data_IF_241755022235
#
_entry.id   IF_241755022235
#
_cell.length_a   1.000
_cell.length_b   1.000
_cell.length_c   1.000
_cell.angle_alpha   90.00
_cell.angle_beta   90.00
_cell.angle_gamma   90.00
#
_symmetry.space_group_name_H-M   'P 1'
#
loop_
_entity.id
_entity.type
_entity.pdbx_description
1 polymer ?
#
# COMPACT_ATOMS: atom_id res chain seq x y z
N UNK A 1 -39.08 14.17 11.53
CA UNK A 1 -40.15 14.82 10.82
C UNK A 1 -39.70 15.19 8.95
N UNK A 2 -38.02 15.28 8.99
CA UNK A 2 -37.52 15.40 7.53
C UNK A 2 -37.56 13.94 6.49
N UNK A 3 -36.72 12.94 7.45
CA UNK A 3 -37.12 11.57 6.79
C UNK A 3 -38.65 11.46 6.36
N UNK A 4 -39.24 11.49 6.74
CA UNK A 4 -41.11 11.21 6.09
C UNK A 4 -41.30 11.93 5.18
N UNK A 5 -40.71 13.12 4.43
CA UNK A 5 -40.73 14.01 3.33
C UNK A 5 -39.87 13.22 2.06
N UNK A 6 -39.06 12.35 2.52
CA UNK A 6 -38.36 10.91 1.44
C UNK A 6 -39.11 10.63 0.27
N UNK A 7 -40.07 10.98 -0.96
CA UNK A 7 -40.08 10.29 -2.00
C UNK A 7 -39.59 8.78 -1.55
N UNK A 8 -41.25 7.74 -1.66
CA UNK A 8 -40.59 6.12 -2.10
C UNK A 8 -39.97 5.94 -3.48
N UNK A 9 -39.37 4.76 -3.20
CA UNK A 9 -38.43 4.44 -4.37
C UNK A 9 -38.92 3.94 -5.51
N UNK A 10 -38.83 4.40 -6.71
CA UNK A 10 -39.73 4.56 -7.84
C UNK A 10 -39.13 3.30 -8.22
N UNK A 11 -40.19 2.72 -9.19
CA UNK A 11 -40.31 1.23 -10.26
C UNK A 11 -39.32 1.63 -10.83
N UNK A 12 -38.45 2.71 -12.13
CA UNK A 12 -37.62 2.82 -12.40
C UNK A 12 -36.11 2.78 -11.95
N UNK A 13 -36.13 3.03 -10.58
CA UNK A 13 -34.95 2.62 -9.69
C UNK A 13 -35.08 1.26 -8.81
N UNK A 14 -35.75 1.09 -9.40
CA UNK A 14 -36.30 -0.61 -8.38
C UNK A 14 -36.17 -1.48 -9.57
N UNK A 15 -35.68 -1.30 -11.24
CA UNK A 15 -35.36 -2.23 -11.95
C UNK A 15 -34.48 -1.46 -12.46
N UNK A 16 -33.58 -0.47 -12.90
CA UNK A 16 -31.98 -0.32 -12.45
C UNK A 16 -31.37 -1.21 -11.93
N UNK A 17 -32.32 -1.50 -10.61
CA UNK A 17 -30.97 -1.60 -9.61
C UNK A 17 -31.13 -3.00 -10.01
N UNK A 18 -31.86 -4.08 -9.92
CA UNK A 18 -32.20 -5.53 -10.24
C UNK A 18 -31.49 -5.62 -11.72
N UNK A 19 -31.05 -4.41 -12.54
CA UNK A 19 -30.49 -4.78 -13.62
C UNK A 19 -28.81 -4.57 -13.97
N UNK A 20 -28.81 -3.87 -13.08
CA UNK A 20 -27.33 -3.29 -12.84
C UNK A 20 -26.57 -3.63 -11.51
N UNK A 21 -27.02 -4.14 -10.69
CA UNK A 21 -26.49 -4.11 -9.21
C UNK A 21 -26.04 -5.56 -9.03
N UNK A 22 -27.13 -6.59 -9.66
CA UNK A 22 -27.10 -8.07 -9.27
C UNK A 22 -26.22 -9.21 -10.73
N UNK A 23 -25.56 -9.83 -10.26
CA UNK A 23 -25.30 -10.98 -11.42
C UNK A 23 -26.53 -11.74 -12.65
N UNK A 24 -26.35 -11.68 -13.54
CA UNK A 24 -27.86 -12.32 -14.21
C UNK A 24 -27.12 -13.84 -14.95
N UNK A 25 -27.96 -14.56 -15.10
CA UNK A 25 -27.59 -16.23 -15.12
C UNK A 25 -28.67 -16.79 -16.26
N UNK A 26 -27.96 -17.85 -16.86
CA UNK A 26 -28.78 -18.71 -17.70
C UNK A 26 -28.40 -19.94 -17.33
N UNK A 27 -29.11 -20.82 -16.26
CA UNK A 27 -29.03 -22.59 -15.92
C UNK A 27 -28.45 -23.53 -16.79
N UNK A 28 -27.77 -24.02 -17.57
CA UNK A 28 -28.08 -24.74 -18.45
C UNK A 28 -27.30 -26.26 -18.00
N UNK A 29 -28.38 -27.19 -18.19
CA UNK A 29 -28.30 -28.35 -17.96
C UNK A 29 -27.05 -29.62 -18.83
N UNK A 30 -26.61 -30.65 -18.59
CA UNK A 30 -25.63 -30.79 -19.75
C UNK A 30 -26.23 -31.53 -20.79
N UNK A 31 -27.33 -31.30 -21.36
CA UNK A 31 -27.99 -31.56 -22.37
C UNK A 31 -28.08 -30.76 -23.35
N UNK A 32 -27.70 -29.24 -22.92
CA UNK A 32 -27.98 -28.14 -23.50
C UNK A 32 -29.59 -27.59 -23.33
N UNK A 33 -30.45 -28.20 -22.59
CA UNK A 33 -31.64 -27.17 -22.04
C UNK A 33 -31.46 -26.02 -21.16
N UNK A 34 -31.69 -24.99 -21.04
CA UNK A 34 -31.09 -23.10 -20.78
C UNK A 34 -32.24 -22.91 -19.98
N UNK A 35 -31.67 -21.84 -19.00
CA UNK A 35 -33.41 -21.13 -18.13
C UNK A 35 -32.77 -20.07 -17.96
N UNK A 36 -33.15 -18.70 -18.48
CA UNK A 36 -32.87 -17.54 -17.86
C UNK A 36 -33.37 -17.17 -16.58
N UNK A 37 -32.81 -17.18 -15.40
CA UNK A 37 -33.17 -17.14 -14.61
C UNK A 37 -33.37 -15.64 -14.07
N UNK A 38 -33.83 -14.39 -14.95
CA UNK A 38 -34.51 -13.15 -14.80
C UNK A 38 -35.69 -13.68 -15.24
N UNK A 39 -36.22 -14.36 -16.31
CA UNK A 39 -37.60 -14.27 -16.70
C UNK A 39 -38.29 -15.98 -16.94
N UNK A 40 -37.21 -16.69 -16.91
CA UNK A 40 -37.92 -18.23 -16.46
C UNK A 40 -38.16 -18.81 -17.51
N UNK A 41 -37.39 -17.87 -18.89
CA UNK A 41 -37.57 -18.46 -19.93
C UNK A 41 -36.61 -20.02 -20.33
N UNK A 42 -37.12 -21.35 -21.26
CA UNK A 42 -36.36 -21.70 -21.24
C UNK A 42 -36.52 -22.49 -22.67
N UNK A 43 -34.73 -22.43 -23.25
CA UNK A 43 -34.48 -23.14 -24.96
C UNK A 43 -33.26 -23.86 -25.00
N UNK A 44 -33.14 -24.15 -25.78
CA UNK A 44 -31.68 -25.11 -25.75
C UNK A 44 -30.67 -24.49 -26.68
N UNK A 45 -29.38 -24.39 -25.87
CA UNK A 45 -27.98 -24.15 -26.03
C UNK A 45 -26.90 -25.15 -26.55
N UNK A 46 -26.78 -25.59 -27.86
CA UNK A 46 -26.35 -26.66 -28.08
C UNK A 46 -24.85 -26.86 -27.62
N UNK A 47 -23.71 -25.07 -28.29
CA UNK A 47 -22.97 -25.33 -27.65
C UNK A 47 -22.57 -24.93 -25.95
N UNK A 48 -21.90 -25.41 -25.09
CA UNK A 48 -21.18 -24.21 -24.07
C UNK A 48 -20.47 -23.12 -24.11
N UNK A 49 -21.04 -22.07 -23.89
CA UNK A 49 -20.62 -20.41 -23.45
C UNK A 49 -20.61 -20.14 -22.63
N UNK A 50 -19.56 -19.35 -22.66
CA UNK A 50 -19.34 -18.80 -21.04
C UNK A 50 -20.84 -17.25 -21.06
N UNK A 51 -20.78 -16.77 -22.00
CA UNK A 51 -22.34 -15.80 -22.15
C UNK A 51 -22.97 -16.04 -23.60
N UNK A 52 -24.36 -15.76 -23.28
CA UNK A 52 -25.42 -15.15 -23.89
C UNK A 52 -26.31 -14.69 -23.45
N UNK A 53 -27.70 -14.26 -24.62
CA UNK A 53 -28.67 -13.19 -25.16
C UNK A 53 -29.53 -14.21 -24.81
N UNK A 54 -30.69 -13.99 -23.56
CA UNK A 54 -32.35 -14.41 -23.31
C UNK A 54 -32.64 -14.20 -24.75
N UNK A 55 -33.68 -15.12 -25.45
CA UNK A 55 -34.28 -14.81 -26.41
C UNK A 55 -35.55 -13.85 -26.12
N UNK A 56 -35.97 -14.23 -24.62
CA UNK A 56 -37.25 -13.72 -24.53
C UNK A 56 -37.31 -12.26 -23.93
N UNK A 57 -36.70 -11.89 -22.86
CA UNK A 57 -36.19 -10.58 -21.98
C UNK A 57 -34.92 -9.79 -22.28
N UNK A 58 -34.59 -10.52 -23.43
CA UNK A 58 -33.18 -9.32 -23.80
C UNK A 58 -31.81 -9.48 -23.03
N UNK A 59 -32.03 -9.87 -21.59
CA UNK A 59 -30.55 -9.98 -20.85
C UNK A 59 -29.61 -10.58 -21.30
N UNK A 60 -28.47 -9.78 -21.12
CA UNK A 60 -27.48 -10.58 -21.11
C UNK A 60 -26.68 -11.45 -19.94
N UNK A 61 -26.36 -12.85 -20.33
CA UNK A 61 -26.25 -13.74 -19.29
C UNK A 61 -24.86 -14.18 -19.14
N UNK A 62 -24.76 -14.23 -18.28
CA UNK A 62 -23.59 -15.67 -17.11
C UNK A 62 -24.36 -16.94 -17.65
N UNK A 63 -23.50 -17.95 -18.39
CA UNK A 63 -23.87 -19.60 -18.49
C UNK A 63 -23.11 -20.13 -17.31
N UNK A 64 -24.09 -20.76 -16.33
CA UNK A 64 -23.60 -21.57 -15.54
C UNK A 64 -23.82 -22.76 -15.75
N UNK A 65 -23.12 -24.15 -16.05
CA UNK A 65 -23.59 -25.79 -16.03
C UNK A 65 -23.84 -26.29 -14.64
N UNK A 66 -25.38 -26.08 -14.00
CA UNK A 66 -25.86 -26.70 -12.58
C UNK A 66 -27.49 -26.88 -13.22
N UNK A 67 -27.18 -27.78 -11.67
CA UNK A 67 -28.36 -28.84 -11.61
C UNK A 67 -29.55 -27.83 -10.40
N UNK A 68 -28.82 -27.04 -10.24
CA UNK A 68 -28.97 -25.97 -8.75
C UNK A 68 -30.46 -25.29 -9.73
N UNK A 69 -31.78 -25.02 -9.00
CA UNK A 69 -32.85 -24.55 -8.89
C UNK A 69 -33.16 -22.90 -8.81
N UNK A 70 -32.78 -22.64 -8.07
CA UNK A 70 -32.78 -21.66 -6.76
C UNK A 70 -31.65 -20.78 -6.87
N UNK A 71 -32.27 -19.38 -6.79
CA UNK A 71 -30.54 -18.52 -6.63
C UNK A 71 -31.22 -17.07 -6.11
N UNK A 72 -30.37 -17.15 -4.87
CA UNK A 72 -30.88 -15.51 -4.09
C UNK A 72 -29.22 -14.68 -4.04
N UNK A 73 -30.25 -13.55 -4.44
CA UNK A 73 -28.73 -12.17 -4.48
C UNK A 73 -29.31 -11.31 -3.51
N UNK A 74 -27.78 -10.96 -2.90
CA UNK A 74 -28.23 -9.33 -2.11
C UNK A 74 -27.55 -9.04 -2.43
N UNK A 75 -27.40 -7.22 -2.66
CA UNK A 75 -26.66 -6.10 -3.24
C UNK A 75 -27.05 -4.90 -2.89
N UNK A 76 -25.92 -4.35 -2.02
CA UNK A 76 -26.69 -2.99 -2.05
C UNK A 76 -26.48 -1.61 -2.94
N UNK A 77 -26.85 -0.42 -2.73
CA UNK A 77 -27.17 -0.08 -3.73
C UNK A 77 -27.64 1.73 -3.21
N UNK A 78 -27.16 2.79 -4.05
CA UNK A 78 -27.34 3.76 -3.29
C UNK A 78 -28.60 5.05 -3.82
N UNK A 79 -28.70 5.81 -3.92
CA UNK A 79 -29.97 7.11 -4.32
C UNK A 79 -29.26 8.53 -3.75
N UNK A 80 -28.92 9.22 -4.81
CA UNK A 80 -28.28 10.56 -4.43
C UNK A 80 -29.61 11.72 -4.75
N UNK A 81 -30.45 12.12 -3.32
CA UNK A 81 -31.11 13.06 -3.90
C UNK A 81 -31.33 14.02 -3.15
N UNK A 82 -32.15 14.85 -3.07
CA UNK A 82 -32.28 16.55 -2.16
C UNK A 82 -33.56 16.00 -1.28
N UNK A 83 -33.68 17.10 0.00
CA UNK A 83 -34.63 17.07 1.09
C UNK A 83 -34.54 18.50 1.39
N UNK A 84 -35.68 19.11 1.03
CA UNK A 84 -35.12 20.76 1.24
C UNK A 84 -34.27 21.15 0.82
N UNK A 85 -33.86 21.65 1.58
CA UNK A 85 -31.94 22.47 1.67
C UNK A 85 -31.13 21.31 1.82
N UNK A 86 -31.31 19.89 2.13
CA UNK A 86 -30.41 18.54 2.48
C UNK A 86 -29.70 18.50 1.55
N UNK A 87 -28.39 18.07 1.22
CA UNK A 87 -28.27 17.13 0.16
C UNK A 87 -28.36 15.23 1.03
N UNK A 88 -28.93 14.09 0.45
CA UNK A 88 -29.52 13.24 0.84
C UNK A 88 -28.81 11.95 -0.04
N UNK A 89 -27.98 11.08 0.79
CA UNK A 89 -27.86 10.02 0.13
C UNK A 89 -28.60 8.25 1.16
N UNK A 90 -29.29 7.79 -0.02
CA UNK A 90 -30.44 7.17 0.47
C UNK A 90 -29.88 5.53 0.31
N UNK A 91 -29.68 4.58 1.53
CA UNK A 91 -29.04 3.22 0.77
C UNK A 91 -30.07 2.02 0.83
N UNK A 92 -29.66 1.35 0.35
CA UNK A 92 -30.70 0.13 -0.18
C UNK A 92 -30.08 -1.03 0.16
N UNK A 93 -30.30 -1.91 0.86
CA UNK A 93 -30.58 -3.59 -0.09
C UNK A 93 -31.26 -3.98 -1.08
N UNK A 94 -30.91 -4.69 -2.07
CA UNK A 94 -31.95 -5.27 -3.36
C UNK A 94 -31.71 -6.99 -2.88
N UNK A 95 -32.36 -7.53 -2.90
CA UNK A 95 -32.82 -9.00 -2.05
C UNK A 95 -33.46 -9.41 -3.87
N UNK A 96 -32.86 -10.15 -4.52
CA UNK A 96 -33.31 -10.55 -5.68
C UNK A 96 -33.49 -12.21 -5.40
N UNK A 97 -34.28 -13.13 -5.92
CA UNK A 97 -35.00 -14.60 -5.74
C UNK A 97 -35.36 -14.74 -6.76
N UNK A 98 -34.69 -15.99 -7.15
CA UNK A 98 -34.54 -16.53 -9.26
C UNK A 98 -34.58 -17.77 -8.62
N UNK A 99 -35.87 -18.74 -9.41
CA UNK A 99 -36.22 -19.71 -9.91
C UNK A 99 -36.46 -20.41 -11.19
N UNK A 100 -35.98 -21.49 -11.30
CA UNK A 100 -36.14 -22.05 -12.47
C UNK A 100 -37.69 -22.49 -13.37
N UNK A 101 -37.84 -21.77 -14.21
CA UNK A 101 -39.06 -21.68 -14.89
C UNK A 101 -40.00 -20.62 -14.40
N UNK A 102 -39.75 -20.04 -13.38
CA UNK A 102 -40.38 -18.14 -12.81
C UNK A 102 -39.33 -17.42 -13.11
N UNK A 103 -40.38 -16.30 -13.13
CA UNK A 103 -39.59 -14.98 -13.12
C UNK A 103 -38.89 -14.61 -11.77
N UNK A 104 -38.23 -13.80 -11.89
CA UNK A 104 -37.31 -13.55 -10.76
C UNK A 104 -38.20 -12.46 -9.74
N UNK A 105 -38.38 -12.72 -8.59
CA UNK A 105 -39.17 -11.34 -7.71
C UNK A 105 -37.75 -10.52 -7.23
N UNK A 106 -38.26 -9.44 -6.57
CA UNK A 106 -37.34 -8.78 -5.76
C UNK A 106 -38.32 -7.76 -5.19
N UNK A 107 -36.89 -7.64 -3.81
CA UNK A 107 -37.79 -6.89 -2.94
C UNK A 107 -36.43 -5.83 -2.94
N UNK A 108 -36.83 -4.47 -2.22
CA UNK A 108 -35.82 -3.26 -1.85
C UNK A 108 -36.51 -2.90 -0.56
N UNK A 109 -34.66 -2.97 0.49
CA UNK A 109 -34.88 -2.30 1.76
C UNK A 109 -34.29 -1.30 2.57
N UNK A 110 -34.81 -0.10 2.54
CA UNK A 110 -34.27 0.73 2.80
C UNK A 110 -33.40 0.87 4.16
N UNK A 111 -31.68 0.68 4.10
CA UNK A 111 -30.98 0.80 5.17
C UNK A 111 -30.75 1.76 6.11
N UNK A 112 -31.02 2.84 5.29
CA UNK A 112 -30.52 4.47 6.19
C UNK A 112 -30.11 4.90 5.02
N UNK A 113 -29.97 6.32 5.27
CA UNK A 113 -29.40 7.71 4.49
C UNK A 113 -28.80 8.29 5.33
N UNK A 114 -27.67 9.02 4.72
CA UNK A 114 -26.73 10.35 5.32
C UNK A 114 -27.47 12.03 4.47
N UNK A 115 -27.48 12.54 5.34
CA UNK A 115 -27.85 13.79 5.43
C UNK A 115 -26.54 14.57 5.27
N UNK A 116 -26.46 15.94 4.89
CA UNK A 116 -25.55 17.12 4.65
C UNK A 116 -26.30 18.45 4.58
N UNK A 117 -26.09 19.05 5.07
CA UNK A 117 -25.83 20.89 5.03
C UNK A 117 -25.68 21.74 4.20
N UNK A 118 -25.63 22.58 3.75
CA UNK A 118 -24.87 23.15 3.08
C UNK A 118 -23.23 23.64 4.04
N UNK A 119 -23.05 23.78 5.17
CA UNK A 119 -22.30 23.58 5.90
C UNK A 119 -21.30 22.47 5.97
N UNK A 120 -22.06 21.20 5.62
CA UNK A 120 -21.14 19.97 5.57
C UNK A 120 -20.97 19.11 7.06
N UNK A 121 -22.19 19.51 7.57
CA UNK A 121 -22.52 19.06 8.64
C UNK A 121 -23.48 17.68 8.58
N UNK A 122 -22.75 16.77 8.59
CA UNK A 122 -23.34 15.06 8.52
C UNK A 122 -24.09 14.29 9.84
N UNK A 123 -25.41 14.11 9.25
CA UNK A 123 -25.87 13.39 10.28
C UNK A 123 -26.48 12.06 9.43
N UNK A 124 -26.21 10.64 10.24
CA UNK A 124 -26.66 9.10 9.47
C UNK A 124 -27.82 8.86 10.17
N UNK A 125 -29.30 8.23 9.31
CA UNK A 125 -30.38 8.19 9.81
C UNK A 125 -30.15 6.66 9.29
N UNK A 126 -30.32 5.57 10.18
CA UNK A 126 -30.13 4.11 9.71
C UNK A 126 -30.93 3.16 10.76
N UNK A 127 -31.30 2.12 10.32
CA UNK A 127 -31.82 1.21 10.89
C UNK A 127 -30.53 0.71 11.98
N UNK A 128 -30.93 -0.32 12.72
CA UNK A 128 -29.70 -0.97 13.76
C UNK A 128 -29.10 -1.93 13.33
N UNK A 129 -27.79 -1.60 13.17
CA UNK A 129 -26.59 -2.85 12.44
C UNK A 129 -27.03 -3.70 13.51
N UNK A 130 -27.20 -4.88 13.38
CA UNK A 130 -26.38 -6.68 14.34
C UNK A 130 -24.99 -7.12 14.19
N UNK A 131 -24.77 -7.39 15.63
CA UNK A 131 -22.91 -8.39 15.27
C UNK A 131 -23.42 -9.30 14.19
N UNK A 132 -22.15 -9.02 13.16
CA UNK A 132 -21.99 -10.14 12.47
C UNK A 132 -21.00 -9.85 10.97
N UNK A 133 -20.17 -10.83 10.23
CA UNK A 133 -19.80 -10.12 9.30
C UNK A 133 -20.67 -10.58 7.60
N UNK A 134 -21.76 -10.47 8.02
CA UNK A 134 -22.20 -10.50 6.65
C UNK A 134 -23.07 -9.59 6.09
N UNK A 135 -23.42 -9.55 5.09
CA UNK A 135 -24.11 -8.30 3.65
C UNK A 135 -25.21 -7.86 4.36
N UNK A 136 -25.84 -8.70 4.67
CA UNK A 136 -27.28 -8.18 5.49
C UNK A 136 -27.23 -8.35 7.27
N UNK A 137 -26.27 -8.15 7.77
CA UNK A 137 -26.63 -7.67 9.27
C UNK A 137 -26.65 -6.54 9.33
N UNK A 138 -28.33 -6.01 9.15
CA UNK A 138 -29.68 -5.48 9.70
C UNK A 138 -30.33 -6.03 10.38
N UNK A 139 -31.18 -4.91 11.50
CA UNK A 139 -31.87 -5.60 12.13
C UNK A 139 -33.00 -4.70 11.03
N UNK A 140 -33.72 -5.57 10.47
CA UNK A 140 -34.80 -5.30 9.27
C UNK A 140 -35.82 -4.84 10.38
N UNK A 141 -36.40 -5.12 11.43
CA UNK A 141 -37.30 -4.57 12.12
C UNK A 141 -37.30 -3.27 13.24
N UNK A 142 -36.07 -2.88 13.33
CA UNK A 142 -35.58 -1.60 14.13
C UNK A 142 -35.77 -0.56 13.27
N UNK A 143 -36.24 0.25 14.71
CA UNK A 143 -36.33 1.77 13.84
C UNK A 143 -35.60 2.54 13.27
N UNK A 144 -35.91 3.66 12.12
CA UNK A 144 -34.56 4.46 11.81
C UNK A 144 -34.26 5.50 12.75
N UNK A 145 -32.79 5.55 13.13
CA UNK A 145 -32.50 6.25 14.30
C UNK A 145 -31.16 7.08 13.65
N UNK A 146 -30.69 8.44 14.65
CA UNK A 146 -29.71 8.84 14.40
C UNK A 146 -28.47 7.44 15.19
N UNK A 147 -27.77 7.09 13.80
CA UNK A 147 -26.55 6.38 14.28
C UNK A 147 -25.57 7.37 14.54
N UNK A 148 -24.16 6.79 15.12
CA UNK A 148 -23.05 6.60 14.41
C UNK A 148 -22.51 5.99 13.23
N UNK A 149 -21.56 7.15 12.10
CA UNK A 149 -21.09 6.22 11.41
C UNK A 149 -20.18 5.77 11.67
N UNK A 150 -20.42 4.60 11.37
CA UNK A 150 -19.28 3.08 11.72
C UNK A 150 -19.01 2.77 10.55
N UNK A 151 -17.87 2.21 9.97
CA UNK A 151 -17.22 1.40 8.74
C UNK A 151 -18.32 0.46 8.05
N UNK A 152 -19.34 -0.41 8.49
CA UNK A 152 -20.07 -0.70 7.75
C UNK A 152 -20.99 -0.27 6.67
N UNK A 153 -21.59 1.38 7.31
CA UNK A 153 -22.68 2.39 6.57
C UNK A 153 -21.85 3.00 5.67
N UNK A 154 -20.56 3.12 6.12
CA UNK A 154 -19.52 3.63 4.64
C UNK A 154 -19.32 2.82 3.86
N UNK A 155 -19.40 1.51 4.08
CA UNK A 155 -19.37 0.63 3.17
C UNK A 155 -20.62 0.32 2.37
N UNK A 156 -21.68 0.25 2.70
CA UNK A 156 -23.07 0.39 2.10
C UNK A 156 -23.31 1.59 1.45
N UNK A 157 -22.42 2.83 1.56
CA UNK A 157 -22.15 3.72 1.20
C UNK A 157 -21.88 4.44 0.06
N UNK A 158 -20.67 3.28 -0.33
CA UNK A 158 -20.08 3.43 -1.45
C UNK A 158 -20.45 2.27 -2.18
N UNK A 159 -21.63 1.45 -2.35
CA UNK A 159 -22.04 0.31 -3.05
C UNK A 159 -22.51 1.60 -4.62
N UNK A 160 -23.25 0.93 -5.46
CA UNK A 160 -23.16 1.49 -6.74
C UNK A 160 -24.47 2.62 -6.65
N UNK A 161 -23.97 3.87 -7.55
CA UNK A 161 -25.15 5.01 -7.32
C UNK A 161 -26.16 4.94 -8.16
N UNK A 162 -27.70 4.86 -8.22
CA UNK A 162 -28.58 5.14 -9.38
C UNK A 162 -27.79 6.39 -9.94
N UNK A 163 -27.82 6.27 -11.44
CA UNK A 163 -27.34 7.54 -12.54
C UNK A 163 -27.51 8.74 -12.70
N UNK A 164 -28.96 8.72 -11.99
CA UNK A 164 -30.14 9.93 -11.85
C UNK A 164 -29.45 10.84 -11.01
N UNK A 165 -28.80 11.52 -10.47
CA UNK A 165 -28.11 12.41 -9.03
C UNK A 165 -29.01 14.00 -8.97
N UNK A 166 -29.61 14.02 -7.58
CA UNK A 166 -30.01 15.53 -7.67
C UNK A 166 -29.65 15.97 -6.37
N UNK A 167 -28.97 16.72 -6.53
CA UNK A 167 -28.32 17.64 -5.83
C UNK A 167 -28.43 19.44 -5.54
N UNK A 168 -28.01 19.61 -4.05
CA UNK A 168 -28.47 20.65 -4.12
C UNK A 168 -27.77 21.96 -5.04
N UNK A 169 -27.84 23.72 -4.77
CA UNK A 169 -27.46 24.46 -5.33
C UNK A 169 -26.13 24.15 -5.48
N UNK A 170 -25.67 24.28 -3.70
CA UNK A 170 -24.56 25.13 -3.38
C UNK A 170 -23.31 23.73 -3.57
N UNK A 171 -23.83 22.54 -4.23
CA UNK A 171 -22.73 21.82 -4.59
C UNK A 171 -22.40 21.48 -5.66
N UNK A 172 -23.80 22.11 -6.71
CA UNK A 172 -24.08 22.33 -8.10
C UNK A 172 -22.42 23.54 -8.66
N UNK A 173 -22.62 24.60 -7.26
CA UNK A 173 -21.98 25.88 -7.28
C UNK A 173 -20.61 25.80 -7.33
N UNK A 174 -20.26 24.50 -6.51
CA UNK A 174 -18.72 24.33 -5.96
C UNK A 174 -18.40 22.87 -6.83
N UNK A 175 -19.00 23.03 -8.03
CA UNK A 175 -17.98 22.33 -9.21
C UNK A 175 -18.45 20.88 -9.59
N UNK A 176 -19.85 20.18 -8.56
CA UNK A 176 -20.49 19.11 -8.84
C UNK A 176 -20.97 18.82 -10.19
N UNK A 177 -20.55 18.38 -11.22
CA UNK A 177 -20.45 18.22 -12.86
C UNK A 177 -22.25 17.40 -13.18
N UNK A 178 -22.58 16.26 -12.09
CA UNK A 178 -23.72 14.98 -11.95
C UNK A 178 -22.94 13.81 -12.09
N UNK A 179 -21.89 14.13 -11.78
CA UNK A 179 -21.09 12.64 -11.87
C UNK A 179 -20.19 12.34 -10.73
N UNK A 180 -19.65 11.10 -10.24
CA UNK A 180 -19.27 10.75 -8.75
C UNK A 180 -17.86 10.42 -9.36
N UNK A 181 -17.28 10.42 -10.29
CA UNK A 181 -16.03 9.66 -11.04
C UNK A 181 -15.29 8.79 -10.19
N UNK A 182 -15.95 7.94 -9.86
CA UNK A 182 -15.44 6.91 -8.80
C UNK A 182 -14.99 7.21 -7.53
N UNK A 183 -15.15 8.18 -7.12
CA UNK A 183 -15.55 9.01 -5.21
C UNK A 183 -16.42 8.60 -4.58
N UNK A 184 -16.17 8.32 -3.68
CA UNK A 184 -17.28 7.65 -3.00
C UNK A 184 -18.45 9.03 -1.97
N UNK A 185 -19.51 8.74 -2.69
CA UNK A 185 -20.05 9.85 -1.85
C UNK A 185 -20.06 10.67 -0.79
N UNK A 186 -20.15 9.63 -0.19
CA UNK A 186 -19.29 10.31 1.33
C UNK A 186 -18.18 10.94 1.82
N UNK A 187 -16.97 10.96 0.75
CA UNK A 187 -16.13 11.57 0.90
C UNK A 187 -16.27 12.79 -0.42
N UNK A 188 -17.06 12.95 -1.10
CA UNK A 188 -16.70 13.78 -2.42
C UNK A 188 -17.99 14.71 -2.00
N UNK A 189 -19.12 14.41 -1.42
CA UNK A 189 -20.00 15.86 -0.98
C UNK A 189 -19.67 16.87 0.11
N UNK A 190 -18.92 15.92 1.55
CA UNK A 190 -18.20 16.21 2.33
C UNK A 190 -17.19 17.59 2.43
N UNK A 191 -16.36 16.97 1.28
CA UNK A 191 -15.10 17.64 0.70
C UNK A 191 -15.78 18.51 -0.52
N UNK A 192 -16.62 18.77 -1.11
CA UNK A 192 -17.05 19.29 -1.78
C UNK A 192 -17.83 20.76 -1.20
N UNK A 193 -18.30 20.53 0.20
CA UNK A 193 -19.00 21.62 0.92
C UNK A 193 -17.77 22.07 1.89
N UNK A 194 -16.90 21.51 2.33
CA UNK A 194 -16.35 22.15 3.14
C UNK A 194 -14.79 22.11 2.91
N UNK A 195 -14.19 22.26 1.60
CA UNK A 195 -12.83 22.41 1.14
C UNK A 195 -12.93 22.96 -0.02
N UNK A 196 -12.69 24.09 -0.07
CA UNK A 196 -12.51 24.83 -1.15
C UNK A 196 -11.18 24.39 -2.32
N UNK A 197 -10.53 23.59 -1.53
CA UNK A 197 -9.63 22.90 -2.71
C UNK A 197 -9.86 22.01 -3.71
N UNK A 198 -11.06 20.66 -2.65
CA UNK A 198 -11.81 19.94 -3.12
C UNK A 198 -12.53 20.39 -4.32
N UNK A 199 -13.41 21.79 -4.43
CA UNK A 199 -14.01 22.84 -5.55
C UNK A 199 -13.06 22.68 -6.68
N UNK A 200 -11.63 23.59 -6.14
CA UNK A 200 -10.97 23.94 -6.95
C UNK A 200 -10.95 22.81 -7.84
N UNK A 201 -10.41 22.11 -7.47
CA UNK A 201 -10.16 20.25 -8.22
C UNK A 201 -11.03 20.06 -9.20
N UNK A 202 -12.06 19.89 -8.48
CA UNK A 202 -13.59 19.51 -9.07
C UNK A 202 -13.74 20.46 -10.27
N UNK A 203 -13.64 21.69 -10.52
CA UNK A 203 -14.29 22.75 -11.51
C UNK A 203 -12.81 22.95 -12.33
N UNK A 204 -11.54 22.05 -12.18
CA UNK A 204 -10.34 21.93 -12.65
C UNK A 204 -10.37 20.89 -13.75
N UNK A 205 -11.24 20.22 -13.66
CA UNK A 205 -11.39 18.54 -14.03
C UNK A 205 -10.36 17.56 -13.78
N UNK A 206 -9.99 18.03 -12.00
CA UNK A 206 -9.03 17.18 -11.96
C UNK A 206 -9.46 15.75 -10.90
N UNK A 207 -10.43 15.31 -11.56
CA UNK A 207 -11.09 13.91 -10.90
C UNK A 207 -9.87 12.92 -10.57
N UNK A 208 -9.00 12.24 -11.02
CA UNK A 208 -8.12 11.30 -10.33
C UNK A 208 -7.51 11.58 -9.30
N UNK A 209 -6.92 13.14 -9.43
CA UNK A 209 -6.33 13.63 -8.44
C UNK A 209 -6.80 13.66 -7.36
N UNK A 210 -8.16 14.36 -7.30
CA UNK A 210 -8.77 14.48 -6.33
C UNK A 210 -9.46 12.87 -5.46
N UNK A 211 -9.59 11.96 -6.17
CA UNK A 211 -9.86 10.55 -5.87
C UNK A 211 -8.81 10.11 -5.12
N UNK A 212 -7.47 10.59 -5.68
CA UNK A 212 -6.41 9.84 -4.77
C UNK A 212 -6.42 10.95 -3.38
N UNK A 213 -6.18 11.92 -3.31
CA UNK A 213 -6.64 12.51 -2.07
C UNK A 213 -7.69 12.45 -1.19
N UNK A 214 -8.89 12.31 -1.66
CA UNK A 214 -9.66 11.58 -0.64
C UNK A 214 -9.83 10.33 -0.15
N UNK A 215 -9.06 9.64 -1.11
CA UNK A 215 -9.37 8.20 -0.74
C UNK A 215 -8.62 8.35 0.21
N UNK A 216 -7.29 8.55 0.17
CA UNK A 216 -6.04 8.15 1.88
C UNK A 216 -6.25 9.32 2.29
N UNK A 217 -7.63 10.09 2.56
CA UNK A 217 -7.40 11.27 4.09
C UNK A 217 -6.48 11.63 4.58
N UNK A 218 -5.36 12.31 3.83
CA UNK A 218 -4.40 12.30 4.53
C UNK A 218 -3.86 12.90 2.98
N UNK A 219 -3.01 13.90 2.77
CA UNK A 219 -2.30 14.09 1.70
C UNK A 219 -2.37 16.11 1.83
N UNK A 220 -3.97 16.08 0.88
CA UNK A 220 -3.87 17.22 0.59
C UNK A 220 -3.55 18.88 0.73
N UNK A 221 -3.55 18.68 2.37
CA UNK A 221 -2.74 19.68 3.43
C UNK A 221 -1.08 19.73 2.57
N UNK A 222 -0.72 18.47 2.87
CA UNK A 222 1.01 18.48 2.19
C UNK A 222 1.20 19.09 0.89
N UNK A 223 0.80 18.74 -0.03
CA UNK A 223 0.96 19.22 -1.20
C UNK A 223 -0.21 20.11 -1.98
N UNK A 224 -0.56 20.88 -1.29
CA UNK A 224 -2.10 21.70 -1.54
C UNK A 224 -0.89 22.89 -2.88
N UNK A 225 0.37 23.69 -2.34
CA UNK A 225 1.12 24.59 -1.86
C UNK A 225 1.64 24.28 -3.49
N UNK A 226 2.45 23.15 -3.43
CA UNK A 226 2.89 22.34 -4.78
C UNK A 226 2.03 22.20 -6.19
N UNK A 227 0.95 21.77 -5.67
CA UNK A 227 -0.49 21.43 -6.43
C UNK A 227 -0.70 22.51 -7.05
N UNK A 228 -1.22 23.67 -6.29
CA UNK A 228 -1.68 24.73 -6.82
C UNK A 228 -0.84 25.14 -8.48
N UNK A 229 0.56 25.00 -8.40
CA UNK A 229 1.32 25.52 -9.44
C UNK A 229 0.59 24.50 -10.57
N UNK A 230 0.84 23.24 -10.43
CA UNK A 230 0.29 22.26 -11.72
C UNK A 230 -0.76 22.49 -12.12
N UNK A 231 -1.82 23.58 -11.22
CA UNK A 231 -3.39 24.41 -11.98
C UNK A 231 -3.14 25.29 -12.29
N UNK A 232 -2.20 26.23 -11.93
CA UNK A 232 -1.55 27.15 -12.99
C UNK A 232 -0.74 27.42 -14.24
N UNK A 233 0.30 26.14 -14.36
CA UNK A 233 0.67 25.94 -15.35
C UNK A 233 0.30 25.34 -16.03
N UNK A 234 -1.13 24.75 -16.56
CA UNK A 234 -1.59 23.73 -16.85
C UNK A 234 -0.79 21.98 -16.97
N UNK A 235 -0.49 22.13 -16.22
CA UNK A 235 0.67 20.83 -16.08
C UNK A 235 -0.73 19.68 -15.37
N UNK A 236 -0.70 18.73 -16.47
CA UNK A 236 -1.35 17.31 -16.10
C UNK A 236 -0.30 16.36 -15.59
N UNK A 237 -0.66 16.12 -14.35
CA UNK A 237 -0.10 15.11 -13.53
C UNK A 237 -0.35 13.33 -14.31
N UNK A 238 0.49 12.84 -14.94
CA UNK A 238 0.69 11.12 -15.41
C UNK A 238 0.17 10.21 -14.45
N UNK A 239 0.66 10.40 -13.78
CA UNK A 239 0.60 9.57 -12.37
C UNK A 239 0.53 10.13 -11.05
N UNK A 240 -0.47 10.38 -10.27
CA UNK A 240 -1.29 11.43 -8.83
C UNK A 240 0.37 10.90 -7.78
N UNK A 241 0.60 9.38 -7.55
CA UNK A 241 1.03 8.97 -6.93
C UNK A 241 2.47 8.98 -6.78
N UNK A 242 3.40 8.88 -8.09
CA UNK A 242 4.73 8.95 -8.63
C UNK A 242 4.74 10.74 -8.33
N UNK A 243 4.09 11.36 -8.71
CA UNK A 243 4.34 12.83 -8.29
C UNK A 243 4.15 13.31 -6.82
N UNK A 244 3.48 12.68 -5.93
CA UNK A 244 3.95 12.49 -4.62
C UNK A 244 4.76 12.75 -3.88
N UNK A 245 5.44 11.19 -4.42
CA UNK A 245 6.68 10.67 -3.90
C UNK A 245 8.06 11.31 -4.34
N UNK A 246 7.75 11.68 -5.88
CA UNK A 246 8.59 12.84 -6.10
C UNK A 246 8.53 13.94 -5.69
N UNK A 247 7.54 14.65 -4.99
CA UNK A 247 7.73 16.26 -4.46
C UNK A 247 8.12 15.68 -3.33
N UNK A 248 7.87 15.08 -2.52
CA UNK A 248 8.22 14.40 -0.85
C UNK A 248 9.97 14.03 -1.00
N UNK A 249 10.30 13.68 -2.73
CA UNK A 249 11.94 13.55 -2.50
C UNK A 249 12.69 15.15 -2.42
N UNK A 250 11.87 15.73 -3.45
CA UNK A 250 12.27 17.26 -3.58
C UNK A 250 12.44 18.13 -2.24
N UNK A 251 11.27 17.78 -1.36
CA UNK A 251 11.81 18.46 0.10
C UNK A 251 12.86 17.89 1.32
N UNK A 252 13.13 16.35 0.74
CA UNK A 252 14.46 15.93 1.53
C UNK A 252 15.48 16.15 1.04
N UNK A 253 15.46 16.67 -0.34
CA UNK A 253 16.99 17.40 -1.18
C UNK A 253 17.04 18.34 -0.60
N UNK A 254 16.19 19.51 0.02
CA UNK A 254 16.05 21.13 0.08
C UNK A 254 15.63 21.54 -1.07
N UNK A 255 15.21 21.16 -2.15
CA UNK A 255 14.65 21.96 -3.39
C UNK A 255 13.58 22.33 -3.49
N UNK A 256 13.57 23.55 -3.49
CA UNK A 256 12.32 24.61 -3.84
C UNK A 256 11.01 24.01 -4.55
N UNK A 257 10.16 23.42 -3.54
CA UNK A 257 8.97 23.07 -4.16
C UNK A 257 8.15 24.05 -4.39
N UNK A 258 7.77 25.29 -4.71
CA UNK A 258 7.38 26.54 -5.00
C UNK A 258 7.54 26.50 -6.21
N UNK A 259 8.27 25.91 -7.37
CA UNK A 259 9.14 26.49 -8.18
C UNK A 259 8.97 25.45 -9.15
N UNK A 260 8.05 25.99 -10.59
CA UNK A 260 7.33 25.08 -11.14
C UNK A 260 8.19 24.27 -12.25
N UNK A 261 9.58 25.04 -12.28
CA UNK A 261 10.59 23.85 -13.23
C UNK A 261 10.73 22.60 -12.12
N UNK A 262 10.56 22.65 -10.96
CA UNK A 262 10.46 20.90 -10.31
C UNK A 262 9.68 20.54 -10.20
N UNK A 263 8.42 21.28 -9.72
CA UNK A 263 6.74 20.89 -9.73
C UNK A 263 6.01 20.22 -10.84
N UNK A 264 6.48 20.51 -11.97
CA UNK A 264 5.80 19.97 -13.34
C UNK A 264 7.20 19.88 -14.60
N UNK A 265 7.95 18.67 -14.12
CA UNK A 265 9.05 18.11 -15.01
C UNK A 265 8.18 17.38 -16.29
N UNK A 266 9.01 17.63 -17.38
CA UNK A 266 8.64 17.93 -18.62
C UNK A 266 8.23 15.50 -18.60
N UNK A 267 9.26 15.07 -18.23
CA UNK A 267 9.22 13.71 -18.05
C UNK A 267 9.55 13.43 -16.43
N UNK A 268 8.37 13.30 -15.82
CA UNK A 268 8.05 12.84 -14.23
C UNK A 268 8.84 11.78 -14.04
N UNK A 269 8.87 10.56 -14.61
CA UNK A 269 9.39 9.57 -14.10
C UNK A 269 10.51 9.60 -14.22
N UNK A 270 11.03 9.99 -15.52
CA UNK A 270 13.18 10.57 -15.68
C UNK A 270 13.35 11.06 -14.22
N UNK A 271 12.85 12.03 -13.90
CA UNK A 271 13.14 13.03 -12.65
C UNK A 271 12.73 12.47 -11.54
N UNK A 272 11.83 11.33 -11.50
CA UNK A 272 11.79 10.62 -9.82
C UNK A 272 12.84 9.77 -10.05
N UNK A 273 13.26 8.99 -11.00
CA UNK A 273 14.77 8.16 -11.20
C UNK A 273 15.85 8.86 -10.47
N UNK A 274 15.83 10.54 -10.96
CA UNK A 274 17.00 11.20 -10.83
C UNK A 274 17.13 11.29 -9.18
N UNK A 275 15.99 12.17 -8.92
CA UNK A 275 16.12 12.24 -7.55
C UNK A 275 16.10 10.64 -6.23
N UNK A 276 15.47 9.82 -6.53
CA UNK A 276 15.66 8.43 -6.35
C UNK A 276 17.03 8.47 -5.93
N UNK A 277 18.47 8.65 -6.92
CA UNK A 277 19.65 7.90 -6.93
C UNK A 277 19.88 8.84 -5.91
N UNK A 278 20.00 10.17 -6.05
CA UNK A 278 20.54 11.57 -5.23
C UNK A 278 20.51 11.05 -3.79
N UNK A 279 19.36 10.77 -3.23
CA UNK A 279 18.97 10.52 -1.81
C UNK A 279 19.64 8.91 -1.62
N UNK A 280 20.01 8.19 -2.46
CA UNK A 280 20.48 7.18 -2.30
C UNK A 280 21.96 7.24 -1.86
N UNK A 281 22.22 7.52 -3.06
CA UNK A 281 24.21 8.29 -2.83
C UNK A 281 24.32 9.19 -1.78
N UNK A 282 23.28 10.47 -1.13
CA UNK A 282 23.29 11.08 -0.26
C UNK A 282 23.31 9.77 1.53
N UNK A 283 22.27 8.86 1.34
CA UNK A 283 22.30 8.18 2.17
C UNK A 283 23.89 7.48 2.38
N UNK A 284 24.28 6.83 0.97
CA UNK A 284 25.44 6.44 1.41
C UNK A 284 26.58 6.65 2.24
N UNK A 285 26.42 8.42 1.92
CA UNK A 285 27.66 9.51 2.23
C UNK A 285 27.43 9.62 3.70
N UNK A 286 26.12 9.51 4.38
CA UNK A 286 26.07 9.88 5.45
C UNK A 286 26.49 8.62 6.29
N UNK A 287 25.77 7.61 6.00
CA UNK A 287 26.03 5.96 6.36
C UNK A 287 27.80 5.64 6.67
N UNK A 288 28.43 6.14 5.62
CA UNK A 288 29.99 5.89 5.45
C UNK A 288 30.67 6.96 6.23
N UNK A 289 30.12 8.16 6.65
CA UNK A 289 30.63 9.23 7.49
C UNK A 289 30.30 8.87 9.30
N UNK A 290 29.43 8.37 9.40
CA UNK A 290 28.94 7.98 10.92
C UNK A 290 29.51 6.75 10.76
N UNK A 291 29.98 5.76 10.11
CA UNK A 291 30.83 4.70 10.54
C UNK A 291 31.90 5.50 10.88
N UNK A 292 32.57 6.01 9.90
CA UNK A 292 34.30 7.09 10.40
C UNK A 292 33.89 7.21 11.58
N UNK A 293 33.16 8.45 12.13
CA UNK A 293 32.88 9.33 13.60
C UNK A 293 32.66 8.24 14.53
N UNK A 294 32.24 6.85 14.35
CA UNK A 294 32.03 5.66 15.08
C UNK A 294 33.81 4.84 15.36
N UNK A 295 34.45 4.78 13.90
CA UNK A 295 35.74 3.67 14.39
C UNK A 295 36.47 5.19 15.12
N UNK A 296 36.63 6.73 14.93
CA UNK A 296 37.20 7.24 15.70
C UNK A 296 36.96 7.26 17.05
N UNK A 297 35.69 7.27 17.50
CA UNK A 297 35.20 7.28 19.29
C UNK A 297 35.67 5.80 19.49
N UNK A 298 35.65 5.02 18.72
CA UNK A 298 35.86 3.45 19.35
C UNK A 298 37.36 3.15 19.63
N UNK A 299 38.07 4.08 18.70
CA UNK A 299 39.73 3.99 19.16
C UNK A 299 40.24 3.65 20.03
N UNK A 300 40.31 4.56 20.96
CA UNK A 300 40.93 4.87 22.10
C UNK A 300 40.64 3.69 22.79
N UNK A 301 39.56 3.29 22.77
CA UNK A 301 38.60 1.94 23.35
C UNK A 301 39.55 0.46 23.35
N UNK A 302 39.54 0.53 22.05
CA UNK A 302 40.27 -0.80 21.35
C UNK A 302 41.47 -0.78 21.48
N UNK A 303 42.62 0.69 21.47
CA UNK A 303 43.66 0.84 21.78
C UNK A 303 44.24 0.05 22.98
N UNK A 304 43.06 0.58 24.25
CA UNK A 304 43.11 -0.05 25.44
C UNK A 304 43.07 -1.48 26.11
N UNK A 305 42.23 -1.90 25.12
CA UNK A 305 41.98 -3.78 25.32
C UNK A 305 43.32 -4.65 24.38
N UNK A 306 43.60 -3.88 23.25
CA UNK A 306 44.17 -4.59 22.32
C UNK A 306 45.97 -3.60 21.90
N UNK A 307 46.06 -2.67 21.83
CA UNK A 307 47.71 -2.23 21.98
C UNK A 307 48.62 -2.89 22.38
N UNK A 308 48.19 -3.96 23.94
CA UNK A 308 49.18 -5.17 23.38
C UNK A 308 49.67 -6.61 22.70
N UNK A 309 48.90 -6.53 21.70
CA UNK A 309 49.10 -7.73 20.71
C UNK A 309 49.39 -7.03 19.48
N UNK A 310 49.60 -5.54 19.57
CA UNK A 310 50.53 -5.08 18.39
C UNK A 310 51.66 -5.30 17.44
N UNK A 311 51.71 -5.49 16.27
CA UNK A 311 52.98 -5.73 15.99
C UNK A 311 53.30 -6.95 15.92
N UNK A 312 52.65 -8.43 16.56
CA UNK A 312 52.23 -9.45 16.32
C UNK A 312 52.31 -9.92 14.89
N UNK A 313 53.13 -10.54 14.27
CA UNK A 313 52.99 -11.22 12.57
C UNK A 313 54.08 -12.05 12.46
N UNK A 314 53.16 -12.89 11.88
CA UNK A 314 54.26 -14.45 11.20
C UNK A 314 54.04 -14.31 9.90
N UNK A 315 54.91 -15.47 9.15
CA UNK A 315 54.52 -16.29 8.16
C UNK A 315 55.17 -17.44 7.90
N UNK A 316 55.23 -18.31 6.50
CA UNK A 316 55.32 -19.51 6.32
C UNK A 316 56.24 -19.02 5.09
N UNK A 317 56.48 -17.87 4.70
CA UNK A 317 57.28 -17.47 3.25
C UNK A 317 55.97 -17.09 2.46
N UNK A 318 54.84 -17.99 2.36
CA UNK A 318 54.04 -17.38 1.04
C UNK A 318 52.70 -16.90 1.89
N UNK A 319 52.35 -17.09 3.02
CA UNK A 319 51.14 -16.62 3.69
C UNK A 319 52.03 -15.34 5.25
N UNK A 320 51.44 -14.25 4.97
CA UNK A 320 51.40 -13.45 6.14
C UNK A 320 50.35 -13.18 6.92
N UNK A 321 50.29 -13.62 8.43
CA UNK A 321 49.01 -13.07 9.18
C UNK A 321 49.78 -12.01 10.15
N UNK A 322 48.78 -11.27 10.61
CA UNK A 322 49.00 -10.04 11.24
C UNK A 322 48.12 -9.67 12.14
N UNK A 323 47.76 -9.16 13.20
CA UNK A 323 47.24 -8.58 14.05
C UNK A 323 46.64 -7.52 13.48
N UNK A 324 45.05 -7.30 13.42
CA UNK A 324 44.57 -5.67 13.07
C UNK A 324 45.27 -4.65 13.99
N UNK A 325 45.21 -3.79 13.90
CA UNK A 325 46.16 -2.63 15.01
C UNK A 325 45.30 -1.26 15.09
N UNK A 326 44.00 -0.77 14.19
CA UNK A 326 43.37 -0.24 14.29
C UNK A 326 41.87 -0.20 14.11
N UNK A 327 40.78 0.26 14.28
CA UNK A 327 39.10 0.19 14.37
C UNK A 327 39.46 0.51 12.58
N UNK A 328 39.99 1.09 11.90
CA UNK A 328 39.85 1.79 10.53
C UNK A 328 40.53 0.31 9.75
N UNK A 329 41.22 -1.00 10.17
CA UNK A 329 41.57 -2.32 9.59
C UNK A 329 40.71 -2.76 9.36
N UNK A 330 39.47 -2.87 10.96
CA UNK A 330 38.80 -3.96 11.00
C UNK A 330 37.47 -3.62 9.97
N UNK A 331 37.42 -2.11 9.35
CA UNK A 331 36.29 -1.57 8.48
C UNK A 331 36.59 -2.01 7.34
N UNK A 332 38.14 -2.23 6.58
CA UNK A 332 38.89 -1.89 5.76
C UNK A 332 38.56 -3.70 5.35
N UNK A 333 38.68 -4.60 6.28
CA UNK A 333 39.04 -6.11 6.33
C UNK A 333 37.55 -6.36 6.18
N UNK A 334 36.66 -5.99 7.16
CA UNK A 334 35.44 -6.21 6.81
C UNK A 334 34.44 -6.09 5.04
N UNK A 335 35.10 -4.79 4.81
CA UNK A 335 34.63 -4.19 3.12
C UNK A 335 35.31 -5.11 1.98
N UNK A 336 36.41 -5.47 2.23
CA UNK A 336 37.28 -6.25 1.23
C UNK A 336 36.78 -7.97 1.33
N UNK A 337 36.73 -8.42 2.38
CA UNK A 337 36.01 -9.60 2.59
C UNK A 337 34.52 -9.99 2.84
N UNK A 338 33.81 -8.86 2.85
CA UNK A 338 32.40 -8.94 2.87
C UNK A 338 32.18 -9.29 4.27
N UNK A 339 32.65 -9.04 5.54
CA UNK A 339 32.10 -9.58 6.47
C UNK A 339 31.90 -8.44 7.44
N UNK A 340 30.86 -9.22 8.91
CA UNK A 340 30.27 -7.91 9.73
C UNK A 340 30.90 -7.25 10.23
N UNK A 341 32.55 -7.76 10.25
CA UNK A 341 33.45 -7.10 11.68
C UNK A 341 34.05 -6.16 12.16
N UNK A 342 33.42 -5.06 11.28
CA UNK A 342 33.31 -3.69 12.19
C UNK A 342 31.77 -3.76 12.62
N UNK A 343 30.75 -3.89 12.21
CA UNK A 343 29.53 -3.98 12.58
C UNK A 343 29.04 -4.82 13.32
N UNK A 344 29.55 -5.69 13.74
CA UNK A 344 29.21 -6.96 15.05
C UNK A 344 30.39 -6.63 16.23
N UNK A 345 31.41 -5.28 15.99
CA UNK A 345 32.03 -4.60 16.72
C UNK A 345 33.14 -5.82 17.80
N UNK A 346 33.74 -6.78 16.73
CA UNK A 346 34.23 -7.49 16.96
C UNK A 346 36.18 -6.68 17.93
N UNK A 347 36.42 -6.07 17.30
CA UNK A 347 37.73 -4.63 18.15
C UNK A 347 37.18 -4.87 19.56
N UNK A 348 36.26 -4.55 20.23
CA UNK A 348 35.92 -4.57 21.48
C UNK A 348 35.39 -5.67 22.21
N UNK A 349 35.52 -6.65 21.36
CA UNK A 349 35.65 -8.33 22.50
C UNK A 349 36.78 -8.19 23.11
N UNK A 350 36.53 -8.65 24.22
CA UNK A 350 37.83 -8.29 25.16
C UNK A 350 38.35 -10.23 25.08
N UNK A 351 38.06 -10.99 24.70
CA UNK A 351 38.10 -12.61 24.82
C UNK A 351 38.69 -13.12 23.45
N UNK A 352 38.74 -12.16 22.43
CA UNK A 352 38.85 -12.25 21.06
C UNK A 352 39.89 -11.63 20.30
N UNK A 353 40.82 -12.08 19.92
CA UNK A 353 41.47 -11.56 18.80
C UNK A 353 41.84 -11.99 17.26
N UNK A 354 41.67 -10.29 16.53
CA UNK A 354 41.80 -10.56 15.27
C UNK A 354 42.68 -10.54 14.64
N UNK A 355 42.90 -11.46 13.58
CA UNK A 355 43.83 -11.38 12.67
C UNK A 355 44.01 -11.97 11.05
N UNK A 356 44.79 -10.62 10.54
CA UNK A 356 44.03 -10.62 8.94
C UNK A 356 45.32 -11.88 8.21
N UNK A 357 44.76 -13.07 7.72
CA UNK A 357 46.09 -13.16 6.54
C UNK A 357 46.04 -12.95 5.02
N UNK A 358 47.05 -12.95 4.63
CA UNK A 358 47.56 -11.93 3.29
C UNK A 358 48.66 -12.99 2.19
N UNK A 359 48.38 -12.65 1.09
CA UNK A 359 49.34 -13.13 -0.15
C UNK A 359 49.59 -12.06 -0.72
N UNK A 360 50.73 -11.59 -0.97
CA UNK A 360 51.21 -10.60 -1.65
C UNK A 360 50.61 -9.33 -1.73
N UNK A 361 50.42 -9.25 -0.37
CA UNK A 361 49.49 -7.99 0.21
C UNK A 361 47.84 -7.98 0.21
N UNK A 362 47.56 -9.05 -0.72
CA UNK A 362 45.68 -9.55 -0.65
C UNK A 362 45.05 -10.08 0.86
N UNK A 363 44.21 -9.43 1.07
CA UNK A 363 43.63 -10.26 2.31
C UNK A 363 43.35 -11.30 1.70
N UNK A 364 43.12 -12.48 2.39
CA UNK A 364 42.93 -13.68 2.12
C UNK A 364 41.95 -14.49 2.76
N UNK A 365 41.99 -14.80 4.04
CA UNK A 365 41.09 -14.68 5.03
C UNK A 365 41.20 -13.94 6.39
N UNK A 366 40.32 -13.85 7.51
CA UNK A 366 40.36 -13.12 8.33
C UNK A 366 39.70 -14.25 9.45
N UNK A 367 40.87 -14.82 10.71
CA UNK A 367 41.02 -15.19 11.52
C UNK A 367 40.57 -14.51 13.26
N UNK A 368 39.86 -15.23 13.74
CA UNK A 368 39.27 -14.93 15.21
C UNK A 368 39.95 -15.81 15.96
N UNK A 369 40.60 -15.51 16.43
CA UNK A 369 41.65 -16.47 17.93
C UNK A 369 41.00 -15.95 19.39
N UNK A 370 40.73 -17.19 20.13
CA UNK A 370 40.20 -16.91 21.37
C UNK A 370 41.13 -17.20 22.20
N UNK A 371 41.20 -15.70 23.29
CA UNK A 371 42.19 -15.18 24.15
C UNK A 371 42.34 -15.76 25.19
N UNK A 372 41.69 -16.99 25.96
CA UNK A 372 41.02 -17.93 26.94
C UNK A 372 41.94 -19.08 26.48
N UNK A 373 41.73 -19.67 25.18
CA UNK A 373 42.01 -20.79 24.65
C UNK A 373 43.23 -20.85 23.78
N UNK A 374 43.53 -19.56 23.06
CA UNK A 374 44.72 -19.82 22.04
C UNK A 374 44.68 -20.44 20.71
N UNK A 375 43.50 -20.64 20.85
CA UNK A 375 43.17 -21.77 19.68
C UNK A 375 41.81 -20.33 18.47
N UNK A 376 42.32 -20.93 16.93
CA UNK A 376 41.70 -20.68 15.86
C UNK A 376 40.05 -20.78 16.54
N UNK A 377 38.96 -20.14 16.66
CA UNK A 377 37.49 -20.04 16.75
C UNK A 377 37.04 -20.29 15.39
N UNK A 378 37.53 -19.31 14.38
CA UNK A 378 37.40 -19.10 12.97
C UNK A 378 38.36 -18.43 12.33
N UNK A 379 38.26 -19.14 10.86
CA UNK A 379 39.03 -18.13 9.94
C UNK A 379 38.28 -18.30 8.29
N UNK A 380 37.71 -17.60 8.23
CA UNK A 380 36.75 -17.28 6.73
C UNK A 380 37.69 -16.28 5.62
N UNK A 381 37.64 -16.44 4.27
CA UNK A 381 38.15 -15.70 3.42
C UNK A 381 36.43 -15.06 3.09
N UNK A 382 36.43 -14.32 1.56
CA UNK A 382 35.19 -13.41 0.82
C UNK A 382 34.03 -14.66 1.15
N UNK A 383 32.90 -13.57 1.54
CA UNK A 383 31.72 -14.19 1.82
C UNK A 383 31.39 -15.08 2.79
N UNK A 384 32.21 -15.33 3.87
CA UNK A 384 32.90 -15.83 5.13
C UNK A 384 32.56 -17.91 4.00
N UNK A 385 33.52 -18.30 3.35
CA UNK A 385 33.67 -19.05 2.79
C UNK A 385 35.35 -19.68 2.99
N UNK A 386 35.71 -20.93 3.02
CA UNK A 386 36.63 -21.22 3.08
C UNK A 386 37.65 -21.34 2.21
N UNK A 387 38.85 -20.08 1.88
CA UNK A 387 39.65 -20.32 0.92
C UNK A 387 40.81 -21.64 0.76
N UNK A 388 41.03 -21.74 -0.38
CA UNK A 388 42.22 -23.00 -0.70
C UNK A 388 43.11 -23.11 0.05
N UNK A 389 43.45 -22.35 0.51
CA UNK A 389 44.65 -21.78 1.88
C UNK A 389 44.14 -22.06 3.37
N UNK A 390 42.94 -22.08 3.41
CA UNK A 390 41.99 -22.55 4.71
C UNK A 390 43.21 -23.32 5.95
N UNK A 391 43.39 -24.66 5.60
CA UNK A 391 43.90 -25.56 6.54
C UNK A 391 45.41 -25.06 6.49
N UNK A 392 46.13 -24.45 5.72
CA UNK A 392 47.37 -23.72 5.90
C UNK A 392 47.66 -22.52 6.27
N UNK A 393 46.41 -21.47 7.05
CA UNK A 393 46.15 -20.56 7.82
C UNK A 393 46.27 -20.67 8.39
N UNK A 394 45.30 -21.39 9.12
CA UNK A 394 44.65 -22.05 10.43
C UNK A 394 45.94 -22.72 11.12
N UNK A 395 46.89 -23.80 10.44
CA UNK A 395 47.86 -24.32 10.95
C UNK A 395 48.71 -23.55 11.22
N UNK A 396 49.25 -22.93 9.92
CA UNK A 396 50.36 -21.32 10.53
C UNK A 396 50.10 -20.51 12.09
N UNK A 397 48.44 -20.22 12.07
CA UNK A 397 48.11 -19.63 13.00
C UNK A 397 48.14 -20.00 14.36
N UNK A 398 48.23 -21.58 14.41
CA UNK A 398 48.11 -22.63 15.78
C UNK A 398 49.73 -22.81 16.18
N UNK A 399 50.53 -23.24 15.35
CA UNK A 399 51.76 -22.97 15.17
C UNK A 399 52.55 -21.86 15.69
N UNK A 400 52.38 -20.69 15.81
CA UNK A 400 52.48 -19.15 16.21
C UNK A 400 51.79 -18.65 17.91
N UNK A 401 50.88 -19.61 18.21
CA UNK A 401 50.04 -19.30 19.35
C UNK A 401 50.97 -19.02 20.37
N UNK A 402 52.29 -19.43 20.60
CA UNK A 402 53.11 -18.46 21.31
C UNK A 402 53.14 -17.55 21.41
N UNK A 403 53.24 -17.11 20.55
CA UNK A 403 53.75 -15.25 20.39
C UNK A 403 52.54 -14.40 20.82
N UNK A 404 51.20 -14.96 21.02
CA UNK A 404 49.89 -14.71 21.59
C UNK A 404 49.75 -15.12 23.30
N UNK A 405 50.54 -16.09 23.58
CA UNK A 405 50.20 -16.53 24.57
C UNK A 405 51.55 -15.40 25.79
N UNK A 406 52.77 -15.49 25.30
CA UNK A 406 53.69 -14.19 25.72
C UNK A 406 53.15 -13.17 26.38
N UNK A 407 51.97 -12.91 25.28
CA UNK A 407 51.39 -11.05 25.72
C UNK A 407 50.22 -11.35 27.14
N UNK A 408 49.53 -12.63 26.67
CA UNK A 408 48.26 -12.29 27.76
C UNK A 408 48.60 -12.74 28.99
N UNK A 409 49.82 -13.41 29.58
CA UNK A 409 50.68 -13.42 30.81
C UNK A 409 50.67 -12.17 31.21
#
# INVERSE_FOLDING_TARGET
ALSTRLCPITKAQRQWAFRECIDHFAYRLPKGRTTCMDCGYSWTLEQSIDTCTCPQCRASLQVKTTRARKLQQKQYFTLLTTCGEYQVLRMFLLVAEMEKGCRAQSSVIEIGHYWWNDAGRQALVAIQRTFGHYIDSFSFHSPMAIRNDSEAYRYVASSQTFPKLKVTNTLYRNGFNGELHDIAPTQLIPALLTDSRAETMMKAGRYKDLRHFLSRGKGLDIYWNSYKLTLRHHYIISDIVLWCDYVDMLKRLGKDIHNPKYICPSDLRGEHNKREAELRRQREREAMERKREKAIADEERFRELKSKFFGIRFTDGTIQVHVLESVQEYMDEGAELHHCLFSNEYYLKENSLILSATIEGKRIETIEVSLDTLQVIQSRGVCNQNTPHHEQIVNLVNAHSQLIREVVR
#
